data_IF_496600685793
#
_entry.id   IF_496600685793
#
_cell.length_a   1.000
_cell.length_b   1.000
_cell.length_c   1.000
_cell.angle_alpha   90.00
_cell.angle_beta   90.00
_cell.angle_gamma   90.00
#
_symmetry.space_group_name_H-M   'P 1'
#
loop_
_entity.id
_entity.type
_entity.pdbx_description
1 polymer ?
#
# COMPACT_ATOMS: atom_id res chain seq x y z
N UNK A 1 4.71 12.40 17.43
CA UNK A 1 5.22 11.16 16.51
C UNK A 1 6.41 11.32 15.90
N UNK A 2 7.62 10.78 15.85
CA UNK A 2 8.54 11.39 14.46
C UNK A 2 8.35 11.08 13.10
N UNK A 3 8.22 11.69 12.58
CA UNK A 3 8.10 11.16 10.46
C UNK A 3 8.22 9.40 10.41
N UNK A 4 7.19 9.36 10.18
CA UNK A 4 7.11 7.74 9.77
C UNK A 4 8.73 7.20 9.24
N UNK A 5 9.10 7.66 8.88
CA UNK A 5 10.75 7.29 8.30
C UNK A 5 11.56 7.06 9.11
N UNK A 6 11.59 7.80 9.99
CA UNK A 6 12.93 7.60 11.21
C UNK A 6 12.74 6.14 12.03
N UNK A 7 11.34 5.34 11.86
CA UNK A 7 10.93 4.56 12.23
C UNK A 7 10.92 2.93 11.47
N UNK A 8 10.75 3.40 10.03
CA UNK A 8 10.12 1.85 9.02
C UNK A 8 11.38 2.54 8.26
N UNK A 9 12.33 3.16 8.15
CA UNK A 9 13.21 3.86 6.80
C UNK A 9 12.35 3.90 5.58
N UNK A 10 12.83 4.34 4.84
CA UNK A 10 12.69 5.02 3.24
C UNK A 10 12.10 3.78 2.48
N UNK A 11 11.02 3.59 1.70
CA UNK A 11 10.77 2.30 0.92
C UNK A 11 11.91 2.23 -0.09
N UNK A 12 11.48 0.69 -0.95
CA UNK A 12 13.19 0.12 -1.27
C UNK A 12 13.44 1.30 -2.36
N UNK A 13 14.07 1.23 -3.52
CA UNK A 13 14.42 1.66 -4.94
C UNK A 13 13.31 1.42 -5.80
N UNK A 14 12.83 0.22 -5.96
CA UNK A 14 11.91 -0.20 -6.75
C UNK A 14 10.40 0.16 -6.22
N UNK A 15 10.09 0.47 -4.82
CA UNK A 15 9.16 1.10 -4.69
C UNK A 15 8.90 2.59 -4.54
N UNK A 16 10.04 3.36 -4.66
CA UNK A 16 10.42 4.86 -5.62
C UNK A 16 10.37 4.78 -6.36
N UNK A 17 10.58 3.79 -7.61
CA UNK A 17 10.49 4.01 -8.99
C UNK A 17 8.73 3.41 -9.43
N UNK A 18 8.28 2.99 -8.82
CA UNK A 18 7.37 2.66 -8.78
C UNK A 18 6.02 3.78 -8.53
N UNK A 19 6.80 4.70 -7.35
CA UNK A 19 5.77 6.11 -7.24
C UNK A 19 5.93 6.93 -8.26
N UNK A 20 7.41 7.57 -8.71
CA UNK A 20 7.63 8.20 -9.59
C UNK A 20 6.90 7.28 -11.34
N UNK A 21 6.48 6.42 -10.96
CA UNK A 21 6.12 5.45 -12.91
C UNK A 21 4.67 6.20 -12.30
N UNK A 22 4.27 5.96 -11.27
CA UNK A 22 2.87 6.47 -11.01
C UNK A 22 2.78 8.02 -11.44
N UNK A 23 3.40 7.99 -10.54
CA UNK A 23 3.13 10.07 -10.74
C UNK A 23 3.33 10.64 -12.42
N UNK A 24 4.42 10.27 -13.05
CA UNK A 24 5.09 10.32 -13.95
C UNK A 24 3.98 9.86 -15.41
N UNK A 25 3.38 8.99 -15.33
CA UNK A 25 2.86 7.71 -16.39
C UNK A 25 1.00 7.83 -15.91
N UNK A 26 0.71 9.02 -15.29
CA UNK A 26 -0.47 8.82 -15.00
C UNK A 26 -1.79 8.43 -16.33
N UNK A 27 -0.92 9.28 -17.68
CA UNK A 27 -2.16 8.55 -18.39
C UNK A 27 -2.56 6.96 -18.31
N UNK A 28 -1.10 6.81 -18.71
CA UNK A 28 -1.69 5.56 -19.19
C UNK A 28 -2.10 4.15 -17.71
N UNK A 29 -2.48 4.93 -16.52
CA UNK A 29 -2.70 4.09 -15.08
C UNK A 29 -3.89 4.69 -14.62
N UNK A 30 -4.42 5.64 -14.81
CA UNK A 30 -5.16 6.57 -14.58
C UNK A 30 -7.12 5.78 -14.26
N UNK A 31 -7.83 6.04 -13.84
CA UNK A 31 -9.02 5.43 -14.47
C UNK A 31 -10.19 6.75 -13.60
N UNK A 32 -11.30 6.62 -14.14
CA UNK A 32 -12.57 7.70 -13.91
C UNK A 32 -13.23 6.78 -12.90
N UNK A 33 -13.41 7.74 -11.68
CA UNK A 33 -14.22 6.94 -10.19
C UNK A 33 -15.94 6.95 -11.31
N UNK A 34 -16.17 7.08 -12.06
CA UNK A 34 -17.74 6.15 -12.41
C UNK A 34 -17.09 4.64 -12.67
N UNK A 35 -16.01 4.47 -13.59
CA UNK A 35 -15.71 2.83 -13.86
C UNK A 35 -16.21 2.30 -12.36
N UNK A 36 -15.67 2.51 -11.17
CA UNK A 36 -15.94 2.20 -9.90
C UNK A 36 -17.59 2.58 -9.55
N UNK A 37 -18.51 3.11 -10.39
CA UNK A 37 -20.12 3.14 -9.47
C UNK A 37 -19.98 4.14 -8.78
N UNK A 38 -18.79 4.73 -8.33
CA UNK A 38 -18.61 6.13 -7.22
C UNK A 38 -19.16 7.08 -7.49
N UNK A 39 -20.09 7.79 -6.93
CA UNK A 39 -20.54 9.46 -6.98
C UNK A 39 -19.50 10.10 -6.18
N UNK A 40 -19.42 11.42 -6.38
CA UNK A 40 -18.56 12.57 -6.01
C UNK A 40 -18.65 13.02 -4.42
N UNK A 41 -20.05 13.06 -4.67
CA UNK A 41 -20.99 12.50 -3.23
C UNK A 41 -20.38 11.91 -1.95
N UNK A 42 -20.16 10.78 -2.16
CA UNK A 42 -20.05 9.51 -1.47
C UNK A 42 -19.07 9.77 -1.00
N UNK A 43 -17.69 10.94 -1.04
CA UNK A 43 -16.55 11.01 -0.21
C UNK A 43 -16.36 11.03 1.22
N UNK A 44 -15.76 10.51 1.66
CA UNK A 44 -15.58 10.59 3.67
C UNK A 44 -14.87 12.07 3.44
N UNK A 45 -15.33 12.98 3.97
CA UNK A 45 -14.79 14.03 4.31
C UNK A 45 -13.98 14.02 6.11
N UNK A 46 -12.79 14.42 5.69
CA UNK A 46 -11.70 14.27 6.67
C UNK A 46 -12.60 14.56 8.56
N UNK A 47 -13.26 15.38 7.89
CA UNK A 47 -14.10 16.05 9.46
C UNK A 47 -15.06 15.71 9.80
N UNK A 48 -15.47 14.73 8.95
CA UNK A 48 -17.18 14.56 8.60
C UNK A 48 -17.67 14.01 10.08
N UNK A 49 -18.61 13.89 11.16
CA UNK A 49 -18.66 13.25 12.65
C UNK A 49 -19.45 11.46 12.34
N UNK A 50 -18.27 11.03 11.44
CA UNK A 50 -18.76 9.86 11.06
C UNK A 50 -17.89 9.13 11.05
N UNK A 51 -17.39 7.74 11.99
CA UNK A 51 -16.11 6.65 12.13
C UNK A 51 -15.57 6.84 11.05
N UNK A 52 -15.59 6.49 9.48
CA UNK A 52 -14.72 7.13 8.78
C UNK A 52 -13.67 7.80 8.55
N UNK A 53 -14.32 8.98 8.93
CA UNK A 53 -13.91 10.22 9.15
C UNK A 53 -13.25 10.70 9.80
N UNK A 54 -13.33 10.10 11.21
CA UNK A 54 -12.51 10.00 12.10
C UNK A 54 -11.32 9.20 11.56
N UNK A 55 -11.08 8.31 11.41
CA UNK A 55 -10.24 7.35 10.99
C UNK A 55 -9.31 7.77 10.21
N UNK A 56 -9.68 7.96 8.93
CA UNK A 56 -9.19 8.81 7.80
C UNK A 56 -8.55 10.06 8.33
N UNK A 57 -8.86 11.23 9.25
CA UNK A 57 -8.14 11.87 9.98
C UNK A 57 -7.02 11.62 10.59
N UNK A 58 -7.35 10.84 11.34
CA UNK A 58 -6.23 10.16 11.88
C UNK A 58 -5.09 9.37 11.64
N UNK A 59 -5.50 8.60 10.43
CA UNK A 59 -4.17 8.29 9.88
C UNK A 59 -3.48 8.86 8.97
N UNK A 60 -4.06 9.69 8.09
CA UNK A 60 -3.46 11.22 7.70
C UNK A 60 -2.67 11.97 8.40
N UNK A 61 -3.09 12.49 9.77
CA UNK A 61 -2.39 13.01 10.40
C UNK A 61 -0.78 12.46 10.69
N UNK A 62 -0.83 11.17 10.67
CA UNK A 62 0.73 9.89 10.94
C UNK A 62 1.59 10.37 10.05
N UNK A 63 0.69 9.84 8.54
CA UNK A 63 1.66 9.76 7.11
C UNK A 63 1.08 10.66 6.34
N UNK A 64 0.52 11.84 5.95
CA UNK A 64 0.09 12.96 5.15
C UNK A 64 -0.39 12.32 3.80
N UNK A 65 -0.48 12.51 3.00
CA UNK A 65 -1.32 12.23 1.61
C UNK A 65 -2.58 12.89 1.63
N UNK A 66 -2.75 12.60 -0.17
CA UNK A 66 -3.84 12.93 -0.52
C UNK A 66 -4.78 12.12 -0.78
N UNK A 67 -4.57 11.02 -0.53
CA UNK A 67 -5.96 10.01 -0.35
C UNK A 67 -7.12 10.11 -0.25
N UNK A 68 -8.16 10.30 -0.67
CA UNK A 68 -9.71 10.11 -0.48
C UNK A 68 -10.59 8.85 -0.09
N UNK A 69 -11.05 8.91 0.67
CA UNK A 69 -12.10 7.95 1.22
C UNK A 69 -13.41 8.06 0.45
N UNK A 70 -14.26 6.85 -0.19
CA UNK A 70 -15.57 6.79 -0.55
C UNK A 70 -16.42 5.96 0.23
N UNK A 71 -17.39 6.29 0.58
CA UNK A 71 -18.19 4.90 1.09
C UNK A 71 -19.18 4.58 0.06
N UNK A 72 -18.94 2.90 -0.12
CA UNK A 72 -19.35 2.14 -1.75
C UNK A 72 -20.30 0.69 -0.52
N UNK A 73 -21.59 1.39 -0.47
CA UNK A 73 -22.18 0.03 -0.10
C UNK A 73 -22.21 -1.09 -0.39
N UNK A 74 -21.89 -1.34 -1.39
CA UNK A 74 -21.13 -2.59 -2.31
C UNK A 74 -19.71 -3.42 -1.87
N UNK A 75 -19.51 -2.41 -1.38
CA UNK A 75 -17.78 -2.95 -1.46
C UNK A 75 -17.45 -3.68 0.19
N UNK A 76 -17.28 -5.12 0.02
CA UNK A 76 -17.06 -6.22 1.30
C UNK A 76 -15.71 -6.04 1.91
N UNK A 77 -15.01 -5.43 1.30
CA UNK A 77 -13.71 -5.33 1.40
C UNK A 77 -13.10 -4.10 0.57
N UNK A 78 -11.75 -3.99 1.24
CA UNK A 78 -11.29 -2.37 0.60
C UNK A 78 -10.97 -2.38 -1.17
N UNK A 79 -11.47 -1.33 -1.48
CA UNK A 79 -10.81 -1.70 -2.98
C UNK A 79 -10.89 -0.01 -3.51
N UNK A 80 -8.76 -0.49 -4.39
CA UNK A 80 -8.39 1.19 -4.27
C UNK A 80 -8.44 1.23 -5.67
N UNK A 81 -9.18 2.46 -6.47
CA UNK A 81 -9.06 3.08 -7.74
C UNK A 81 -7.97 4.10 -7.80
N UNK A 82 -7.25 3.91 -8.96
CA UNK A 82 -6.07 4.59 -9.16
C UNK A 82 -6.91 5.48 -10.08
N UNK A 83 -7.37 6.67 -9.54
CA UNK A 83 -7.98 7.90 -9.37
C UNK A 83 -6.71 9.12 -9.47
N UNK A 84 -6.82 10.13 -9.63
CA UNK A 84 -6.13 11.29 -8.58
C UNK A 84 -7.34 12.34 -8.33
N UNK A 85 -7.24 12.56 -6.79
CA UNK A 85 -6.25 11.57 -6.30
C UNK A 85 -6.17 10.32 -5.95
N UNK A 86 -5.70 9.41 -5.57
CA UNK A 86 -5.65 8.11 -5.19
C UNK A 86 -7.19 7.42 -4.33
N UNK A 87 -8.05 7.06 -5.01
CA UNK A 87 -9.14 7.32 -4.05
C UNK A 87 -9.44 5.41 -3.62
N UNK A 88 -9.71 5.22 -2.45
CA UNK A 88 -9.99 4.22 -1.44
C UNK A 88 -11.35 4.22 -1.29
N UNK A 89 -12.27 2.65 -1.81
CA UNK A 89 -13.38 2.75 -1.79
C UNK A 89 -13.97 1.57 -0.32
N UNK A 90 -14.82 1.76 0.69
CA UNK A 90 -15.02 0.83 1.99
C UNK A 90 -16.34 1.03 1.67
N UNK A 91 -17.09 -0.72 2.30
CA UNK A 91 -18.49 -0.86 2.21
C UNK A 91 -18.82 -0.79 4.21
N UNK A 92 -20.31 -0.34 3.91
CA UNK A 92 -21.23 -0.22 5.55
C UNK A 92 -20.46 -1.34 6.65
N UNK A 93 -20.17 -2.51 5.93
CA UNK A 93 -19.64 -3.28 6.69
C UNK A 93 -18.22 -3.17 7.48
N UNK A 94 -17.52 -2.82 6.80
CA UNK A 94 -16.55 -1.99 7.45
C UNK A 94 -16.74 -1.03 7.99
N UNK A 95 -17.24 0.12 7.79
CA UNK A 95 -17.51 0.91 9.16
C UNK A 95 -18.12 0.76 9.68
N UNK A 96 -18.78 -0.48 10.25
CA UNK A 96 -19.77 -0.92 11.31
C UNK A 96 -18.62 -1.84 12.14
N UNK A 97 -17.22 -2.23 11.53
CA UNK A 97 -16.36 -3.17 12.53
C UNK A 97 -16.00 -2.16 13.88
N UNK A 98 -16.57 -2.27 14.46
CA UNK A 98 -15.75 -0.83 15.84
C UNK A 98 -14.41 -1.69 16.59
N UNK A 99 -14.40 -2.39 15.87
CA UNK A 99 -12.93 -3.69 16.86
C UNK A 99 -11.71 -3.52 15.91
N UNK A 100 -11.67 -2.92 14.81
CA UNK A 100 -10.42 -3.03 14.02
C UNK A 100 -10.63 -1.78 12.92
N UNK A 101 -11.81 -1.34 12.55
CA UNK A 101 -11.68 -0.89 11.45
C UNK A 101 -10.84 0.98 11.19
N UNK A 102 -10.41 1.21 12.73
CA UNK A 102 -9.38 2.29 12.66
C UNK A 102 -7.94 1.62 11.96
N UNK A 103 -7.44 0.98 12.27
CA UNK A 103 -6.64 0.39 11.43
C UNK A 103 -6.28 -0.02 10.07
N UNK A 104 -7.78 -1.20 9.99
CA UNK A 104 -7.70 -1.67 8.34
C UNK A 104 -7.99 -0.12 7.37
N UNK A 105 -8.63 1.24 7.96
CA UNK A 105 -8.45 2.61 7.16
C UNK A 105 -7.22 2.68 7.20
N UNK A 106 -6.34 2.88 7.91
CA UNK A 106 -4.92 2.95 8.17
C UNK A 106 -4.56 2.66 6.92
N UNK A 107 -3.89 0.92 7.12
CA UNK A 107 -3.61 -0.17 6.20
C UNK A 107 -4.27 0.30 4.93
N UNK A 108 -5.64 0.32 4.62
CA UNK A 108 -6.11 0.84 2.67
C UNK A 108 -5.24 2.39 2.58
N UNK A 109 -5.08 3.20 3.55
CA UNK A 109 -4.70 4.70 2.61
C UNK A 109 -3.18 4.46 2.49
N UNK A 110 -2.75 3.40 3.57
CA UNK A 110 -1.17 3.31 3.19
C UNK A 110 -0.63 2.46 1.89
N UNK A 111 -1.43 1.39 1.24
CA UNK A 111 -1.44 0.86 0.13
C UNK A 111 -1.89 2.27 -0.96
N UNK A 112 -3.07 3.15 -0.84
CA UNK A 112 -3.10 3.85 -1.46
C UNK A 112 -2.07 4.83 -1.98
N UNK A 113 -0.74 4.68 -1.35
CA UNK A 113 0.57 5.33 -1.37
C UNK A 113 0.90 5.40 -2.92
N UNK A 114 1.66 6.23 -3.50
CA UNK A 114 2.22 6.13 -4.93
C UNK A 114 2.98 5.31 -5.18
N UNK A 115 3.70 4.39 -4.31
CA UNK A 115 4.79 3.31 -4.06
C UNK A 115 3.89 2.52 -4.22
N UNK A 116 2.99 2.09 -4.42
CA UNK A 116 1.76 0.82 -3.47
C UNK A 116 0.53 0.72 -4.58
N UNK A 117 0.03 1.56 -5.26
CA UNK A 117 -0.86 2.02 -5.67
C UNK A 117 -1.05 0.88 -6.87
N UNK A 118 0.18 1.28 -7.90
CA UNK A 118 0.19 0.07 -8.73
C UNK A 118 -0.12 -1.18 -8.44
N UNK A 119 0.50 -1.64 -7.77
CA UNK A 119 0.87 -2.92 -7.13
C UNK A 119 -0.69 -4.09 -6.44
N UNK A 120 -1.52 -2.65 -5.56
CA UNK A 120 -2.70 -3.19 -5.44
C UNK A 120 -4.31 -2.89 -6.15
N UNK A 121 -4.10 -2.68 -7.50
CA UNK A 121 -4.82 -1.99 -8.54
C UNK A 121 -5.17 -2.77 -9.72
N UNK A 122 -3.70 -3.82 -9.82
CA UNK A 122 -3.21 -4.59 -10.78
C UNK A 122 -3.53 -6.17 -10.58
N UNK A 123 -4.28 -7.16 -11.52
CA UNK A 123 -3.69 -8.63 -11.33
C UNK A 123 -1.87 -8.67 -11.53
N UNK A 124 -1.84 -9.94 -10.89
CA UNK A 124 -0.54 -10.58 -10.75
C UNK A 124 0.21 -10.40 -12.24
N UNK A 125 -0.75 -11.07 -13.10
CA UNK A 125 -0.32 -11.02 -14.57
C UNK A 125 0.36 -10.06 -15.20
N UNK A 126 -0.74 -8.41 -15.55
CA UNK A 126 -0.53 -7.24 -15.46
C UNK A 126 0.47 -6.32 -15.00
N UNK A 127 0.92 -6.92 -13.73
CA UNK A 127 2.44 -6.66 -12.75
C UNK A 127 3.32 -7.32 -13.34
N UNK A 128 3.55 -8.16 -13.86
CA UNK A 128 4.37 -9.22 -14.12
C UNK A 128 5.14 -8.52 -15.68
N UNK A 129 3.65 -7.73 -16.48
CA UNK A 129 3.98 -6.74 -18.14
C UNK A 129 4.63 -5.94 -17.10
N UNK A 130 4.04 -4.98 -16.71
CA UNK A 130 4.37 -3.89 -16.08
C UNK A 130 6.20 -4.12 -15.54
N UNK A 131 6.52 -4.35 -14.89
CA UNK A 131 7.40 -4.65 -14.23
C UNK A 131 8.72 -4.96 -15.66
N UNK A 132 8.77 -6.08 -15.85
CA UNK A 132 9.28 -6.89 -17.38
C UNK A 132 9.53 -4.80 -18.15
N UNK A 133 8.16 -4.57 -18.60
CA UNK A 133 7.88 -3.23 -19.52
C UNK A 133 9.14 -2.10 -18.36
N UNK A 134 8.77 -2.39 -17.01
CA UNK A 134 9.38 -0.95 -16.45
C UNK A 134 11.23 -0.89 -16.74
N UNK A 135 11.71 -2.45 -16.54
CA UNK A 135 13.18 -3.03 -16.96
C UNK A 135 13.31 -2.56 -18.36
N UNK A 136 12.50 -2.97 -19.30
CA UNK A 136 12.98 -2.98 -20.31
C UNK A 136 12.96 -1.40 -20.96
N UNK A 137 12.27 -0.34 -20.32
CA UNK A 137 12.83 0.52 -20.46
C UNK A 137 13.30 1.71 -19.99
N UNK A 138 13.86 1.42 -18.30
CA UNK A 138 14.70 2.11 -17.71
C UNK A 138 15.34 1.04 -16.84
N UNK A 139 15.54 -0.25 -16.86
CA UNK A 139 16.25 -1.11 -16.32
C UNK A 139 17.69 -1.46 -16.74
N UNK A 140 19.26 -1.59 -15.87
CA UNK A 140 20.21 -1.96 -16.74
C UNK A 140 19.88 -2.62 -17.66
N UNK A 141 20.64 -2.81 -19.07
CA UNK A 141 20.69 -3.75 -20.01
C UNK A 141 20.81 -5.15 -19.12
N UNK A 142 20.01 -5.88 -19.50
CA UNK A 142 19.74 -7.24 -19.24
C UNK A 142 19.90 -8.27 -20.78
N UNK A 143 21.19 -9.52 -20.28
CA UNK A 143 20.44 -10.40 -21.53
C UNK A 143 19.01 -10.53 -21.24
N UNK A 144 18.23 -11.18 -22.77
CA UNK A 144 16.90 -12.21 -22.58
C UNK A 144 16.20 -11.00 -23.62
N UNK A 145 15.30 -12.14 -24.02
CA UNK A 145 14.53 -11.76 -25.17
C UNK A 145 13.13 -11.20 -24.01
N UNK A 146 12.57 -9.89 -24.48
CA UNK A 146 11.58 -9.18 -24.00
C UNK A 146 10.30 -9.99 -24.56
N UNK A 147 9.17 -9.97 -23.82
CA UNK A 147 7.99 -10.30 -24.09
C UNK A 147 7.32 -8.93 -25.15
N UNK A 148 6.61 -9.76 -26.13
CA UNK A 148 6.30 -7.90 -27.09
C UNK A 148 5.44 -7.45 -26.43
N UNK A 149 4.58 -7.62 -25.58
CA UNK A 149 3.90 -6.91 -24.79
C UNK A 149 4.78 -6.03 -24.06
N UNK A 150 5.29 -6.18 -23.48
CA UNK A 150 6.11 -5.84 -22.59
C UNK A 150 7.05 -4.77 -23.33
N UNK A 151 7.56 -5.56 -24.33
CA UNK A 151 8.00 -4.02 -24.92
C UNK A 151 7.43 -2.87 -25.99
N UNK A 152 6.35 -3.14 -26.37
CA UNK A 152 5.33 -2.13 -26.33
C UNK A 152 5.10 -1.07 -25.69
N UNK A 153 4.45 -2.03 -24.11
CA UNK A 153 4.33 -0.97 -22.83
C UNK A 153 5.49 -0.52 -22.27
N UNK A 154 7.06 -0.72 -22.63
CA UNK A 154 8.61 -0.03 -22.47
C UNK A 154 8.02 0.79 -23.19
N UNK A 155 7.91 1.13 -24.56
CA UNK A 155 7.70 2.30 -25.25
C UNK A 155 6.87 2.93 -25.30
N UNK A 156 5.77 2.73 -24.61
CA UNK A 156 4.70 3.96 -24.02
C UNK A 156 4.74 4.34 -22.91
N UNK A 157 5.58 3.37 -21.86
CA UNK A 157 6.29 4.53 -20.73
C UNK A 157 7.37 5.31 -21.01
N UNK A 158 8.22 5.06 -21.80
CA UNK A 158 8.98 5.86 -22.51
C UNK A 158 8.68 7.16 -23.17
N UNK A 159 7.93 7.17 -24.00
CA UNK A 159 6.80 8.22 -24.65
C UNK A 159 6.23 9.15 -23.34
N UNK A 160 5.70 8.72 -22.22
CA UNK A 160 4.69 9.24 -21.51
C UNK A 160 5.61 9.77 -19.88
N UNK A 161 6.48 9.15 -19.55
CA UNK A 161 7.49 9.65 -18.41
C UNK A 161 7.97 11.11 -18.83
N UNK A 162 8.06 11.88 -17.86
CA UNK A 162 8.46 13.09 -18.11
C UNK A 162 10.31 12.87 -17.91
N UNK A 163 11.02 13.33 -18.47
CA UNK A 163 12.75 13.01 -18.91
C UNK A 163 13.06 13.25 -17.30
N UNK A 164 12.77 14.15 -16.69
CA UNK A 164 13.76 14.16 -14.92
C UNK A 164 13.10 12.92 -14.44
N UNK A 165 11.91 12.60 -14.49
CA UNK A 165 10.99 10.83 -13.93
C UNK A 165 11.80 9.72 -14.38
N UNK A 166 12.39 9.88 -16.24
CA UNK A 166 12.86 8.51 -16.13
C UNK A 166 14.42 8.59 -15.61
N UNK A 167 15.13 9.54 -15.69
CA UNK A 167 16.36 9.98 -15.14
C UNK A 167 16.53 9.39 -13.66
N UNK A 168 15.70 9.50 -13.17
CA UNK A 168 15.86 9.23 -11.52
C UNK A 168 15.08 7.86 -11.50
N UNK A 169 14.53 7.49 -11.80
CA UNK A 169 13.47 6.07 -12.29
C UNK A 169 15.16 5.11 -12.82
N UNK A 170 15.55 5.35 -13.54
CA UNK A 170 16.52 4.82 -14.58
C UNK A 170 17.99 4.72 -12.67
N UNK A 171 18.26 5.96 -11.69
CA UNK A 171 19.29 5.96 -10.57
C UNK A 171 18.57 4.95 -10.14
N UNK A 172 17.36 4.70 -9.76
CA UNK A 172 16.57 3.81 -8.57
C UNK A 172 16.52 2.34 -8.88
N UNK A 173 16.75 1.94 -10.55
CA UNK A 173 16.60 0.46 -10.68
C UNK A 173 18.09 0.09 -11.03
N UNK A 174 18.76 0.84 -10.78
CA UNK A 174 20.54 0.55 -10.89
C UNK A 174 20.57 -0.03 -9.70
N UNK A 175 20.23 0.43 -8.59
CA UNK A 175 20.35 -0.03 -7.27
C UNK A 175 19.69 -1.14 -6.84
N UNK A 176 19.07 -1.56 -7.70
CA UNK A 176 17.88 -2.87 -7.30
C UNK A 176 19.29 -4.22 -8.21
N UNK A 177 19.66 -4.64 -7.39
CA UNK A 177 20.22 -5.61 -7.99
C UNK A 177 19.36 -6.97 -9.00
N UNK A 178 18.49 -7.07 -8.22
CA UNK A 178 17.33 -8.24 -9.06
C UNK A 178 16.15 -7.88 -9.01
N UNK A 179 15.22 -8.05 -10.34
CA UNK A 179 13.92 -7.66 -10.18
C UNK A 179 13.20 -8.01 -8.99
N UNK A 180 12.11 -7.63 -8.35
CA UNK A 180 11.15 -8.40 -7.48
C UNK A 180 10.07 -8.91 -8.38
N UNK A 181 9.94 -10.12 -8.08
CA UNK A 181 8.95 -10.93 -8.30
C UNK A 181 7.51 -9.79 -8.43
N UNK A 182 6.39 -9.74 -8.62
CA UNK A 182 4.79 -9.66 -8.51
C UNK A 182 4.60 -9.67 -7.11
N UNK A 183 4.80 -11.35 -6.24
CA UNK A 183 4.50 -11.24 -5.23
C UNK A 183 5.06 -10.65 -4.23
N UNK A 184 6.28 -10.99 -4.37
CA UNK A 184 8.02 -10.04 -3.13
C UNK A 184 7.47 -8.83 -3.29
N UNK A 185 7.00 -7.75 -4.50
CA UNK A 185 6.70 -6.38 -4.09
C UNK A 185 5.09 -6.20 -3.69
N UNK A 186 3.96 -7.01 -3.89
CA UNK A 186 3.04 -6.95 -3.43
C UNK A 186 3.06 -7.44 -1.47
N UNK A 187 3.82 -8.01 -1.32
CA UNK A 187 4.14 -8.79 -0.06
C UNK A 187 4.62 -7.49 0.98
N UNK A 188 5.68 -6.88 -0.23
CA UNK A 188 6.80 -5.45 0.81
C UNK A 188 5.62 -4.49 0.83
N UNK A 189 4.94 -4.40 -0.01
CA UNK A 189 3.90 -3.39 0.24
C UNK A 189 2.92 -3.52 1.34
N UNK A 190 2.45 -4.29 1.49
CA UNK A 190 1.33 -5.21 2.21
C UNK A 190 2.45 -4.96 3.75
N UNK A 191 3.56 -5.67 4.25
CA UNK A 191 4.46 -5.43 4.95
C UNK A 191 4.49 -3.66 5.78
N UNK A 192 5.06 -3.02 4.92
CA UNK A 192 5.02 -1.83 4.99
C UNK A 192 4.04 -0.34 5.24
N UNK A 193 2.84 -0.93 4.19
CA UNK A 193 1.57 -0.57 5.16
C UNK A 193 1.03 -0.94 5.96
N UNK A 194 1.12 -2.38 6.29
CA UNK A 194 0.60 -2.77 7.90
C UNK A 194 1.00 -2.32 8.88
N UNK A 195 2.53 -1.92 8.46
CA UNK A 195 3.30 -1.06 9.98
C UNK A 195 3.11 0.34 10.33
N UNK A 196 2.50 1.27 8.63
CA UNK A 196 2.04 2.09 8.65
C UNK A 196 0.91 2.73 9.51
N UNK A 197 -0.55 1.71 9.28
CA UNK A 197 -1.31 1.60 10.23
C UNK A 197 -0.98 1.30 11.29
N UNK A 198 -0.40 -0.01 12.03
CA UNK A 198 0.09 0.26 13.31
C UNK A 198 0.82 1.12 13.96
N UNK A 199 1.65 2.24 13.27
CA UNK A 199 2.20 3.75 13.69
C UNK A 199 0.82 4.68 14.16
N UNK A 200 0.17 4.21 13.02
CA UNK A 200 -1.41 5.55 13.25
C UNK A 200 -2.25 4.71 14.56
N UNK A 201 -2.48 3.78 14.41
CA UNK A 201 -3.23 2.99 15.12
C UNK A 201 -2.93 2.72 17.11
N UNK A 202 -1.58 2.31 16.37
CA UNK A 202 -0.48 2.10 17.71
C UNK A 202 -1.24 1.10 19.06
N UNK A 203 -2.06 0.28 18.33
CA UNK A 203 -2.79 -1.08 19.36
C UNK A 203 -2.63 -2.53 18.42
N UNK A 204 -1.91 -3.23 19.02
CA UNK A 204 -1.39 -4.28 18.26
C UNK A 204 -2.76 -5.25 18.09
N UNK A 205 -3.95 -5.61 19.36
CA UNK A 205 -4.78 -5.90 19.04
C UNK A 205 -5.59 -5.70 17.69
N UNK A 206 -5.80 -4.76 17.64
CA UNK A 206 -6.42 -3.81 16.38
C UNK A 206 -5.96 -4.64 14.98
N UNK A 207 -4.83 -4.13 15.36
CA UNK A 207 -3.48 -4.77 14.32
C UNK A 207 -3.59 -5.93 13.82
N UNK A 208 -3.86 -6.80 14.83
CA UNK A 208 -4.30 -8.56 14.07
C UNK A 208 -5.38 -8.84 13.99
N UNK A 209 -5.89 -8.57 14.64
CA UNK A 209 -7.19 -8.44 14.52
C UNK A 209 -7.89 -8.02 12.29
N UNK A 210 -7.33 -6.71 12.30
CA UNK A 210 -7.62 -6.65 11.17
C UNK A 210 -6.66 -7.05 10.04
N UNK A 211 -5.93 -7.60 10.27
CA UNK A 211 -5.00 -8.09 9.39
C UNK A 211 -5.92 -9.64 9.29
N UNK A 212 -6.28 -10.38 10.25
CA UNK A 212 -7.38 -11.39 10.27
C UNK A 212 -7.98 -11.30 9.45
N UNK A 213 -8.56 -10.28 9.54
CA UNK A 213 -9.55 -9.61 8.28
C UNK A 213 -9.49 -9.55 7.11
N UNK A 214 -8.49 -8.78 6.67
CA UNK A 214 -8.09 -8.53 5.51
C UNK A 214 -6.84 -9.51 4.56
N UNK A 215 -5.70 -10.41 5.68
CA UNK A 215 -5.03 -11.01 5.41
C UNK A 215 -5.43 -12.66 4.69
N UNK A 216 -5.56 -12.64 3.48
CA UNK A 216 -6.00 -14.33 3.37
C UNK A 216 -5.44 -15.55 3.87
N UNK A 217 -3.96 -14.93 3.98
CA UNK A 217 -2.97 -16.06 4.20
C UNK A 217 -3.21 -16.83 5.81
N UNK A 218 -4.45 -15.72 6.88
CA UNK A 218 -4.92 -16.11 7.85
C UNK A 218 -6.06 -16.84 8.28
N UNK A 219 -6.66 -16.58 6.74
CA UNK A 219 -7.89 -17.41 7.30
C UNK A 219 -7.59 -19.23 7.56
N UNK A 220 -8.69 -19.14 9.10
CA UNK A 220 -8.38 -20.26 9.65
C UNK A 220 -7.60 -20.41 10.63
N UNK A 221 -6.35 -19.39 10.57
CA UNK A 221 -5.35 -19.45 11.81
C UNK A 221 -6.67 -19.65 13.15
N UNK A 222 -6.13 -19.73 14.48
CA UNK A 222 -6.86 -19.66 15.20
C UNK A 222 -5.67 -18.67 16.62
N UNK A 223 -5.70 -17.63 16.69
CA UNK A 223 -4.86 -16.78 16.82
C UNK A 223 -4.94 -16.61 18.84
N UNK A 224 -6.16 -17.32 19.09
CA UNK A 224 -6.00 -17.45 20.24
C UNK A 224 -4.84 -18.00 21.18
N UNK A 225 -4.59 -19.17 20.74
CA UNK A 225 -3.54 -20.01 21.29
C UNK A 225 -2.53 -19.51 21.02
N UNK A 226 -1.39 -19.77 22.00
CA UNK A 226 0.17 -19.71 21.67
C UNK A 226 1.09 -20.39 19.89
N UNK A 227 0.29 -21.79 19.96
CA UNK A 227 0.61 -22.38 18.81
C UNK A 227 0.11 -21.82 17.09
N UNK A 228 -1.36 -21.61 17.72
CA UNK A 228 -2.44 -20.86 16.74
C UNK A 228 -1.52 -19.52 16.12
N UNK A 229 -1.32 -18.74 17.02
CA UNK A 229 -0.43 -17.54 16.78
C UNK A 229 1.07 -17.50 16.32
N UNK A 230 1.83 -18.26 16.82
CA UNK A 230 2.89 -18.74 15.70
C UNK A 230 2.86 -18.88 14.48
N UNK A 231 1.87 -19.79 14.31
CA UNK A 231 1.32 -20.62 12.72
C UNK A 231 1.31 -19.13 12.01
N UNK A 232 0.29 -18.19 12.77
CA UNK A 232 -0.25 -17.12 11.97
C UNK A 232 0.87 -16.03 11.49
N UNK A 233 1.96 -16.04 12.28
CA UNK A 233 3.17 -15.53 12.10
C UNK A 233 4.20 -16.12 11.09
N UNK A 234 4.35 -17.07 10.92
CA UNK A 234 5.08 -18.25 9.99
C UNK A 234 3.67 -17.78 8.58
N UNK A 235 2.80 -18.01 8.36
CA UNK A 235 1.96 -17.24 7.78
C UNK A 235 2.12 -16.12 7.14
N UNK A 236 1.94 -14.89 8.23
CA UNK A 236 1.52 -13.59 7.01
C UNK A 236 3.02 -12.94 7.14
N UNK A 237 3.62 -12.82 6.53
CA UNK A 237 4.47 -11.54 6.81
C UNK A 237 4.36 -9.76 7.03
N UNK A 238 3.06 -9.43 6.45
CA UNK A 238 2.35 -8.36 7.57
C UNK A 238 2.40 -8.66 8.65
N UNK A 239 1.96 -9.62 9.72
CA UNK A 239 1.62 -9.61 10.82
C UNK A 239 3.04 -9.60 11.36
N UNK A 240 4.19 -10.42 10.86
CA UNK A 240 5.48 -10.32 11.73
C UNK A 240 6.26 -8.88 11.48
N UNK A 241 5.99 -8.25 10.62
CA UNK A 241 6.14 -6.87 10.24
C UNK A 241 5.48 -6.23 11.29
N UNK A 242 4.22 -5.65 11.71
CA UNK A 242 3.76 -5.26 12.84
C UNK A 242 4.44 -5.32 14.09
N UNK A 243 4.32 -7.11 14.50
CA UNK A 243 5.28 -7.48 15.61
C UNK A 243 6.64 -7.06 16.05
N UNK A 244 7.43 -7.35 14.65
CA UNK A 244 8.87 -7.08 15.00
C UNK A 244 8.58 -4.74 15.03
N UNK A 245 8.16 -4.45 14.24
CA UNK A 245 8.04 -2.73 14.58
C UNK A 245 7.67 -2.83 15.94
N UNK A 246 6.78 -3.44 17.09
CA UNK A 246 5.97 -3.24 18.00
C UNK A 246 7.19 -3.44 19.43
N UNK A 247 7.76 -4.91 18.50
CA UNK A 247 9.03 -5.06 19.74
C UNK A 247 10.03 -3.94 19.27
N UNK A 248 10.59 -2.83 18.36
CA UNK A 248 11.77 -2.55 18.25
C UNK A 248 12.10 -1.37 19.20
N UNK A 249 13.44 -1.33 19.10
CA UNK A 249 13.96 0.07 19.97
C UNK A 249 13.30 0.94 19.36
N UNK A 250 13.13 1.83 18.19
CA UNK A 250 13.05 3.18 18.00
C UNK A 250 11.68 3.38 18.28
N UNK A 251 10.97 2.13 17.82
CA UNK A 251 9.46 2.56 18.41
C UNK A 251 9.22 2.49 19.82
N UNK A 252 9.79 1.31 20.55
CA UNK A 252 9.71 1.73 22.18
C UNK A 252 9.92 2.60 22.35
N UNK A 253 11.35 3.27 21.99
CA UNK A 253 11.73 4.96 22.11
C UNK A 253 10.98 5.80 22.33
N UNK A 254 10.03 5.50 20.74
CA UNK A 254 9.23 6.71 20.48
C UNK A 254 7.95 7.15 21.41
N UNK A 255 7.68 5.44 21.62
CA UNK A 255 6.31 5.65 22.50
C UNK A 255 6.60 6.17 24.28
N UNK A 256 8.02 6.06 24.48
CA UNK A 256 8.01 6.36 25.73
C UNK A 256 7.89 7.85 26.15
N UNK A 257 8.55 8.38 25.20
CA UNK A 257 8.77 9.83 24.96
C UNK A 257 6.96 10.41 24.67
N UNK A 258 6.19 9.99 24.33
CA UNK A 258 4.70 10.88 24.25
C UNK A 258 3.75 10.02 25.57
N UNK A 259 4.43 9.48 26.34
CA UNK A 259 3.58 9.38 27.92
C UNK A 259 4.63 10.14 28.84
N UNK A 260 5.62 10.83 29.03
CA UNK A 260 6.22 11.86 29.31
C UNK A 260 5.36 13.63 29.19
#
# INVERSE_FOLDING_TARGET
MGRPEQVLGLPSPFQQALARLWSGALPLFRRSLRDYGVLGTHRVARLANRPFGRDLGHALAVFGGDTVLYAAPQEESFRWAPTRPVAVLAGEIIEADGRSRRYRVARALALAAPAHVLLVTRPPGELRVLFEALFAAFGPVRDGEVASDAARFAADLWRTVPSRDQAEIRRLLAEVDEPPTPEQAIEAAHVRAARLAFLADGHPFRAARGLLADDPSLAGHEIGTPEGFRAACEASAPLRGVLALALSAPYLGARAKLAE
#
